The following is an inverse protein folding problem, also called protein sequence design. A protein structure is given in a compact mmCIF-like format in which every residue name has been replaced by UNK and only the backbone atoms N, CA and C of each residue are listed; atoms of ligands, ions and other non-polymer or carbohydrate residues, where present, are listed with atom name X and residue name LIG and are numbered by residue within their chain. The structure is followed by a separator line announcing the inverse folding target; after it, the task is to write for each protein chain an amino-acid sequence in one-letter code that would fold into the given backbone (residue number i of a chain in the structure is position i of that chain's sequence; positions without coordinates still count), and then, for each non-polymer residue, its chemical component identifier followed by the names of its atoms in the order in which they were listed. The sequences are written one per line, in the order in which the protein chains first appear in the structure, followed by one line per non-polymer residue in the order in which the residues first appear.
data_IF_502000313552
#
_entry.id   IF_502000313552
#
_cell.length_a   1.000
_cell.length_b   1.000
_cell.length_c   1.000
_cell.angle_alpha   90.00
_cell.angle_beta   90.00
_cell.angle_gamma   90.00
#
_symmetry.space_group_name_H-M   'P 1'
#
loop_
_entity.id
_entity.type
_entity.pdbx_description
1 polymer ?
#
# COMPACT_ATOMS: atom_id res chain seq x y z
N UNK A 1 -46.54 17.01 21.75
CA UNK A 1 -45.20 17.16 21.73
C UNK A 1 -44.66 16.29 21.79
N UNK A 2 -43.70 15.67 20.49
CA UNK A 2 -42.70 14.58 20.41
C UNK A 2 -41.57 15.36 19.84
N UNK A 3 -40.51 15.53 20.82
CA UNK A 3 -38.97 16.31 19.95
C UNK A 3 -38.25 15.24 19.50
N UNK A 4 -38.08 15.66 18.21
CA UNK A 4 -37.19 14.55 17.20
C UNK A 4 -35.76 14.26 17.79
N UNK A 5 -35.60 13.21 18.35
CA UNK A 5 -34.43 12.94 18.73
C UNK A 5 -33.05 13.17 17.24
N UNK A 6 -32.27 13.95 17.06
CA UNK A 6 -31.19 14.17 16.70
C UNK A 6 -30.20 12.98 16.96
N UNK A 7 -30.42 12.17 16.24
CA UNK A 7 -28.84 11.73 15.31
C UNK A 7 -27.95 12.35 14.72
N UNK A 8 -26.83 12.99 15.77
CA UNK A 8 -25.88 12.88 15.20
C UNK A 8 -24.63 12.12 14.72
N UNK A 9 -25.00 11.60 13.32
CA UNK A 9 -24.51 10.86 12.83
C UNK A 9 -23.01 11.40 12.49
N UNK A 10 -21.90 10.84 13.39
CA UNK A 10 -20.61 10.98 13.37
C UNK A 10 -20.05 10.47 12.44
N UNK A 11 -20.16 11.84 11.13
CA UNK A 11 -19.37 11.26 10.21
C UNK A 11 -17.90 11.73 10.07
N UNK A 12 -17.61 10.78 10.35
CA UNK A 12 -15.91 10.56 10.89
C UNK A 12 -15.48 10.97 9.04
N UNK A 13 -15.12 12.93 8.60
CA UNK A 13 -14.09 13.11 7.49
C UNK A 13 -12.95 12.25 7.84
N UNK A 14 -12.77 12.45 6.61
CA UNK A 14 -11.15 11.60 6.28
C UNK A 14 -10.31 12.70 6.10
N UNK A 15 -9.20 12.59 7.48
CA UNK A 15 -8.23 13.04 7.35
C UNK A 15 -6.61 12.61 6.92
N UNK A 16 -6.39 13.52 6.04
CA UNK A 16 -5.04 13.60 5.56
C UNK A 16 -3.63 14.02 6.77
N UNK A 17 -3.00 13.26 7.43
CA UNK A 17 -1.67 14.07 7.97
C UNK A 17 -0.57 13.35 7.49
N UNK A 18 0.21 14.82 7.11
CA UNK A 18 1.72 14.58 6.42
C UNK A 18 2.35 14.68 7.40
N UNK A 19 3.76 13.51 7.84
CA UNK A 19 4.44 13.76 8.68
C UNK A 19 5.87 14.01 7.83
N UNK A 20 6.41 14.73 7.94
CA UNK A 20 7.85 14.80 7.51
C UNK A 20 9.00 15.32 8.56
N UNK A 21 10.23 14.69 8.05
CA UNK A 21 11.17 14.62 9.15
C UNK A 21 11.77 13.59 10.46
N UNK A 22 12.73 13.62 10.38
CA UNK A 22 13.17 12.50 11.53
C UNK A 22 12.86 12.24 13.23
N UNK A 23 11.86 11.50 13.77
CA UNK A 23 11.56 11.31 14.67
C UNK A 23 11.78 9.93 15.53
N UNK A 24 12.77 9.51 15.37
CA UNK A 24 12.88 7.91 15.76
C UNK A 24 12.52 7.51 17.06
N UNK A 25 12.25 8.14 17.95
CA UNK A 25 11.62 7.98 19.30
C UNK A 25 9.85 8.53 19.87
N UNK A 26 9.74 9.28 18.13
CA UNK A 26 7.94 9.14 18.53
C UNK A 26 7.00 8.15 17.71
N UNK A 27 6.13 7.70 18.38
CA UNK A 27 5.24 6.49 17.76
C UNK A 27 3.81 7.05 17.48
N UNK A 28 3.88 6.80 16.52
CA UNK A 28 2.51 6.90 15.70
C UNK A 28 1.69 5.87 15.66
N UNK A 29 0.14 6.10 16.10
CA UNK A 29 -1.28 5.97 15.82
C UNK A 29 -2.01 5.59 14.67
N UNK A 30 -2.23 5.64 13.61
CA UNK A 30 -3.35 5.96 12.42
C UNK A 30 -4.54 5.18 12.47
N UNK A 31 -5.35 5.90 13.36
CA UNK A 31 -6.60 5.36 13.29
C UNK A 31 -7.69 5.91 12.48
N UNK A 32 -9.10 5.31 12.56
CA UNK A 32 -9.90 5.22 11.71
C UNK A 32 -10.23 6.38 10.82
N UNK A 33 -10.27 6.07 9.60
CA UNK A 33 -10.49 7.84 9.11
C UNK A 33 -9.27 8.55 9.23
N UNK A 34 -7.96 8.14 9.32
CA UNK A 34 -7.04 8.93 9.27
C UNK A 34 -6.64 8.46 7.85
N UNK A 35 -5.36 9.23 6.94
CA UNK A 35 -4.38 8.62 6.11
C UNK A 35 -3.10 9.46 6.65
N UNK A 36 -2.32 8.64 7.32
CA UNK A 36 -0.59 9.18 7.57
C UNK A 36 -0.06 8.92 6.56
N UNK A 37 1.12 9.56 6.30
CA UNK A 37 1.97 9.86 4.82
C UNK A 37 3.29 10.32 5.62
N UNK A 38 4.21 9.53 5.88
CA UNK A 38 5.16 9.47 6.43
C UNK A 38 6.20 9.85 5.33
N UNK A 39 7.16 10.71 5.98
CA UNK A 39 8.24 10.89 5.26
C UNK A 39 9.66 11.61 6.01
N UNK A 40 10.52 10.12 6.38
CA UNK A 40 11.48 10.39 7.38
C UNK A 40 11.37 9.19 8.70
N UNK A 41 11.48 9.59 9.97
CA UNK A 41 11.69 7.98 10.66
C UNK A 41 10.64 8.59 11.72
N UNK A 42 10.00 7.03 12.33
CA UNK A 42 9.39 7.35 13.94
C UNK A 42 10.07 6.31 14.55
N UNK A 43 9.42 5.78 15.84
CA UNK A 43 9.48 4.85 16.19
C UNK A 43 8.71 3.77 15.52
N UNK A 44 7.46 3.07 17.07
CA UNK A 44 6.20 2.12 16.37
C UNK A 44 5.25 2.79 15.94
N UNK A 45 4.96 1.86 14.98
CA UNK A 45 3.47 2.61 14.33
C UNK A 45 2.53 1.79 14.35
N UNK A 46 1.33 2.29 14.55
CA UNK A 46 -0.09 1.12 15.09
C UNK A 46 -1.08 1.48 13.97
N UNK A 47 -1.28 0.90 12.75
CA UNK A 47 -2.09 1.09 12.12
C UNK A 47 -3.28 0.76 12.29
N UNK A 48 -4.38 1.14 12.94
CA UNK A 48 -6.16 0.60 12.99
C UNK A 48 -6.66 0.51 11.93
N UNK A 49 -8.00 -0.43 11.84
CA UNK A 49 -8.57 -1.03 10.86
C UNK A 49 -9.35 0.73 10.44
N UNK A 50 -9.52 0.70 9.55
CA UNK A 50 -9.79 1.71 8.89
C UNK A 50 -9.01 3.22 8.42
N UNK A 51 -7.52 2.88 9.34
CA UNK A 51 -6.71 3.65 9.32
C UNK A 51 -5.85 3.16 7.71
N UNK A 52 -4.82 4.36 7.48
CA UNK A 52 -4.16 3.96 6.31
C UNK A 52 -2.55 5.23 6.56
N UNK A 53 -1.86 4.28 6.54
CA UNK A 53 -0.38 4.18 6.62
C UNK A 53 0.55 4.06 5.07
N UNK A 54 1.02 4.94 4.54
CA UNK A 54 2.18 5.51 3.77
C UNK A 54 3.31 6.27 3.36
N UNK A 55 3.70 6.26 2.56
CA UNK A 55 5.03 7.64 2.56
C UNK A 55 5.91 6.50 2.28
N UNK A 56 7.91 7.11 2.04
CA UNK A 56 8.56 6.67 2.23
C UNK A 56 9.38 6.69 3.62
N UNK A 57 8.94 5.78 4.67
CA UNK A 57 9.34 5.78 6.00
C UNK A 57 10.07 4.98 6.48
N UNK A 58 11.01 5.17 7.36
CA UNK A 58 11.64 4.31 8.33
C UNK A 58 11.07 4.20 9.37
N UNK A 59 10.64 2.93 10.29
CA UNK A 59 10.58 2.83 11.33
C UNK A 59 10.64 1.81 12.30
N UNK A 60 10.54 2.06 13.15
CA UNK A 60 11.23 0.77 14.23
C UNK A 60 10.51 -0.56 14.31
N UNK A 61 8.84 -0.85 14.62
CA UNK A 61 8.14 -1.47 14.42
C UNK A 61 6.84 -1.30 13.91
N UNK A 62 6.14 -1.83 12.81
CA UNK A 62 5.17 -1.95 12.02
C UNK A 62 3.57 -2.90 12.34
N UNK A 63 2.62 -2.38 12.98
CA UNK A 63 1.63 -3.11 13.05
C UNK A 63 0.31 -2.42 12.40
N UNK A 64 -0.29 -3.63 11.35
CA UNK A 64 -1.23 -3.10 10.79
C UNK A 64 -2.79 -4.01 10.62
N UNK A 65 -3.58 -3.45 11.55
CA UNK A 65 -4.96 -3.37 10.83
C UNK A 65 -5.77 -2.63 10.34
N UNK A 66 -5.05 -2.29 9.59
CA UNK A 66 -5.88 -1.26 8.64
C UNK A 66 -4.92 -1.38 7.27
N UNK A 67 -4.87 -0.51 6.38
CA UNK A 67 -3.87 -0.34 5.09
C UNK A 67 -2.59 -0.10 5.39
N UNK A 68 -1.61 -0.66 4.65
CA UNK A 68 -0.80 0.08 4.26
C UNK A 68 0.22 0.44 3.22
N UNK A 69 0.22 1.11 2.38
CA UNK A 69 0.80 1.25 1.54
C UNK A 69 1.95 2.69 0.80
N UNK A 70 3.05 1.59 0.99
CA UNK A 70 4.30 2.37 0.52
C UNK A 70 4.30 3.49 -0.06
N UNK A 71 4.87 4.58 -0.42
CA UNK A 71 5.71 5.61 -1.41
C UNK A 71 4.57 6.62 -1.46
N UNK A 72 5.42 7.62 -2.23
CA UNK A 72 5.08 8.63 -3.36
C UNK A 72 5.09 8.30 -4.79
N UNK A 73 4.88 6.33 -4.99
CA UNK A 73 4.34 6.27 -6.25
C UNK A 73 4.70 5.93 -7.24
N UNK A 74 5.74 4.81 -7.13
CA UNK A 74 6.17 3.99 -6.02
C UNK A 74 6.93 4.27 -5.31
N UNK A 75 7.29 3.49 -3.93
CA UNK A 75 8.02 3.73 -2.87
C UNK A 75 8.46 2.44 -1.83
N UNK A 76 9.01 3.01 -0.85
CA UNK A 76 9.57 2.05 0.24
C UNK A 76 9.39 2.50 2.07
N UNK A 77 8.88 1.11 2.39
CA UNK A 77 9.02 1.85 3.88
C UNK A 77 9.91 0.87 4.63
N UNK A 78 10.98 0.79 5.50
CA UNK A 78 11.61 0.04 6.08
C UNK A 78 11.45 -0.07 7.40
N UNK A 79 11.26 -0.92 7.93
CA UNK A 79 10.85 -1.63 9.64
C UNK A 79 12.09 -1.97 9.99
N UNK A 80 12.34 -1.73 11.28
CA UNK A 80 13.92 -2.01 11.48
C UNK A 80 13.74 -3.31 12.15
N UNK A 81 12.49 -3.70 13.00
CA UNK A 81 12.57 -4.66 13.43
C UNK A 81 11.04 -5.45 12.64
N UNK A 82 10.16 -5.58 13.54
CA UNK A 82 8.94 -6.75 13.10
C UNK A 82 8.14 -5.90 12.26
N UNK A 83 7.74 -6.45 11.19
CA UNK A 83 6.48 -6.08 9.91
C UNK A 83 5.53 -6.71 10.54
N UNK A 84 4.41 -6.35 11.23
CA UNK A 84 3.09 -7.33 11.70
C UNK A 84 1.76 -7.21 11.23
N UNK A 85 1.17 -7.92 10.03
CA UNK A 85 -0.49 -7.50 9.72
C UNK A 85 -1.25 -8.76 10.32
N UNK A 86 -2.27 -8.13 10.93
CA UNK A 86 -3.59 -8.69 11.64
C UNK A 86 -4.23 -9.07 10.10
N UNK A 87 -5.35 -9.87 10.92
CA UNK A 87 -6.49 -10.61 10.31
C UNK A 87 -7.16 -9.48 9.19
N UNK A 88 -7.50 -8.47 9.46
CA UNK A 88 -7.91 -7.39 8.86
C UNK A 88 -6.54 -6.56 8.14
N UNK A 89 -5.28 -6.58 8.10
CA UNK A 89 -4.35 -6.17 7.61
C UNK A 89 -4.50 -5.72 6.32
N UNK A 90 -4.22 -4.71 5.29
CA UNK A 90 -4.15 -4.54 3.86
C UNK A 90 -3.08 -4.30 3.26
N UNK A 91 -2.22 -5.09 2.77
CA UNK A 91 -1.13 -4.18 2.18
C UNK A 91 -1.35 -4.01 0.64
N UNK A 92 -1.45 -2.77 1.01
CA UNK A 92 -1.73 -2.14 -0.74
C UNK A 92 -0.12 -1.72 -1.80
N UNK A 93 -0.03 -2.37 -2.92
CA UNK A 93 1.40 -2.74 -3.16
C UNK A 93 1.04 -1.77 -4.61
N UNK A 94 1.75 -1.21 -5.46
CA UNK A 94 1.84 -0.58 -6.66
C UNK A 94 2.96 -1.38 -7.51
N UNK A 95 2.88 -1.64 -8.38
CA UNK A 95 3.71 -1.80 -9.51
C UNK A 95 3.35 -0.71 -11.04
N UNK A 96 4.83 -0.51 -11.08
CA UNK A 96 4.71 0.26 -12.76
C UNK A 96 5.84 -0.79 -13.80
N UNK A 97 6.95 -1.35 -13.19
CA UNK A 97 7.62 -2.30 -14.05
C UNK A 97 8.56 -2.48 -13.10
N UNK A 98 9.45 -3.51 -13.60
CA UNK A 98 10.44 -4.40 -12.89
C UNK A 98 11.47 -3.50 -12.07
N UNK A 99 11.57 -2.12 -12.03
CA UNK A 99 12.54 -1.77 -11.21
C UNK A 99 11.83 -0.25 -10.51
N UNK A 100 10.21 -0.27 -10.48
CA UNK A 100 9.25 0.65 -10.07
C UNK A 100 8.36 -0.09 -9.55
N UNK A 101 8.36 -0.49 -8.05
CA UNK A 101 7.37 -1.22 -7.29
C UNK A 101 7.53 -0.98 -5.75
N UNK A 102 6.02 -0.86 -5.30
CA UNK A 102 6.36 -0.59 -3.74
C UNK A 102 6.96 -2.17 -3.08
N UNK A 103 7.71 -1.78 -2.14
CA UNK A 103 8.55 -2.29 -1.05
C UNK A 103 8.10 -2.19 0.34
N UNK A 104 8.07 -3.18 0.94
CA UNK A 104 8.30 -3.27 2.82
C UNK A 104 9.57 -3.51 2.43
N UNK A 105 10.43 -3.30 3.44
CA UNK A 105 11.51 -4.14 3.91
C UNK A 105 11.41 -4.28 5.15
N UNK A 106 11.74 -5.40 6.28
CA UNK A 106 12.01 -5.43 7.18
C UNK A 106 12.78 -6.63 7.81
N UNK A 107 12.81 -6.90 9.35
CA UNK A 107 13.91 -7.82 9.84
C UNK A 107 13.16 -9.20 10.14
N UNK A 108 11.59 -8.97 10.68
CA UNK A 108 10.81 -9.85 10.65
C UNK A 108 9.75 -9.66 10.46
N UNK A 109 8.70 -10.55 9.61
CA UNK A 109 7.51 -10.12 9.28
C UNK A 109 6.58 -11.51 9.22
N UNK A 110 5.58 -11.02 10.07
CA UNK A 110 4.57 -11.61 10.28
C UNK A 110 2.87 -11.46 9.65
N UNK A 111 2.27 -12.44 8.56
CA UNK A 111 1.39 -11.81 8.38
C UNK A 111 0.21 -13.05 8.83
N UNK A 112 -0.94 -12.72 8.90
CA UNK A 112 -1.55 -13.32 10.21
C UNK A 112 -2.13 -14.74 9.88
N UNK A 113 -1.99 -15.88 10.48
CA UNK A 113 -2.38 -16.85 10.36
C UNK A 113 -3.61 -17.12 11.27
N UNK A 114 -4.72 -18.33 10.61
CA UNK A 114 -5.73 -18.63 11.09
C UNK A 114 -7.24 -17.65 9.95
N UNK A 115 -8.06 -17.96 10.39
CA UNK A 115 -9.25 -17.66 9.80
C UNK A 115 -9.42 -16.29 8.88
N UNK A 116 -9.12 -15.64 9.15
CA UNK A 116 -8.93 -14.45 8.61
C UNK A 116 -7.44 -13.59 8.37
N UNK A 117 -6.67 -14.29 7.32
CA UNK A 117 -5.49 -13.56 6.72
C UNK A 117 -5.50 -12.51 6.00
N UNK A 118 -4.29 -11.34 6.39
CA UNK A 118 -3.93 -10.20 5.89
C UNK A 118 -3.94 -10.29 4.56
N UNK A 119 -4.18 -9.33 4.21
CA UNK A 119 -4.63 -8.87 2.33
C UNK A 119 -3.59 -8.26 1.21
N UNK A 120 -3.05 -9.00 -0.10
CA UNK A 120 -2.28 -8.09 -0.89
C UNK A 120 -3.39 -7.67 -1.66
N UNK A 121 -3.20 -6.46 -1.81
CA UNK A 121 -3.82 -5.76 -3.25
C UNK A 121 -2.80 -4.98 -4.09
N UNK A 122 -2.96 -5.79 -4.98
CA UNK A 122 -1.96 -4.96 -6.02
C UNK A 122 -2.58 -4.28 -6.95
N UNK A 123 -1.99 -3.21 -7.47
CA UNK A 123 -2.23 -2.13 -8.46
C UNK A 123 -1.23 -1.97 -9.77
N UNK A 124 -1.98 -2.05 -10.50
CA UNK A 124 -0.91 -2.43 -11.56
C UNK A 124 -1.14 -0.81 -12.43
N UNK A 125 -0.02 -0.14 -12.03
CA UNK A 125 -0.11 1.89 -12.31
C UNK A 125 -0.31 1.91 -13.99
N UNK A 126 -1.08 3.03 -14.24
CA UNK A 126 -1.63 3.26 -16.03
C UNK A 126 -0.16 3.93 -16.18
N UNK A 127 -0.11 3.00 -17.56
CA UNK A 127 1.33 3.28 -18.48
C UNK A 127 2.59 2.34 -18.22
N UNK A 128 2.58 1.39 -16.92
CA UNK A 128 3.65 0.04 -16.65
C UNK A 128 3.46 -0.76 -17.35
N UNK A 129 4.85 -1.48 -17.89
CA UNK A 129 5.02 -2.56 -18.82
C UNK A 129 6.05 -3.60 -17.62
N UNK A 130 5.30 -4.64 -17.95
CA UNK A 130 5.81 -5.93 -17.24
C UNK A 130 5.67 -7.53 -18.09
N UNK A 131 6.99 -7.89 -17.92
CA UNK A 131 7.24 -8.84 -19.00
C UNK A 131 7.17 -10.44 -18.18
N UNK A 132 7.04 -11.10 -18.95
CA UNK A 132 6.89 -12.10 -18.65
C UNK A 132 8.67 -12.84 -17.87
N UNK A 133 8.30 -13.61 -16.28
CA UNK A 133 10.07 -13.90 -15.69
C UNK A 133 10.15 -12.40 -14.85
N UNK A 134 9.47 -11.32 -15.42
CA UNK A 134 9.96 -9.92 -14.26
C UNK A 134 9.63 -10.56 -12.34
N UNK A 135 10.24 -10.28 -11.88
CA UNK A 135 10.56 -10.59 -10.50
C UNK A 135 9.74 -9.05 -9.54
N UNK A 136 8.97 -9.24 -8.63
CA UNK A 136 9.43 -8.10 -7.96
C UNK A 136 9.12 -8.30 -6.23
N UNK A 137 10.24 -8.09 -5.49
CA UNK A 137 10.17 -8.39 -4.09
C UNK A 137 9.32 -7.50 -3.27
N UNK A 138 8.07 -7.50 -3.05
CA UNK A 138 7.46 -6.77 -2.39
C UNK A 138 7.59 -6.72 -0.81
N UNK A 139 7.48 -7.70 -0.34
CA UNK A 139 8.35 -7.82 1.19
C UNK A 139 9.66 -8.36 0.93
N UNK A 140 10.74 -7.70 1.41
CA UNK A 140 12.33 -7.93 1.58
C UNK A 140 12.58 -8.51 3.25
N UNK A 141 12.66 -9.75 3.41
CA UNK A 141 12.93 -9.89 4.90
C UNK A 141 14.37 -10.65 4.94
N UNK A 142 14.87 -9.26 5.57
CA UNK A 142 16.39 -8.74 5.77
C UNK A 142 16.91 -9.90 6.81
N UNK A 143 15.62 -10.77 7.53
CA UNK A 143 15.84 -11.71 9.06
C UNK A 143 16.38 -13.01 8.08
N UNK A 144 16.78 -13.44 9.42
CA UNK A 144 16.79 -15.56 8.62
C UNK A 144 15.94 -16.00 9.27
N UNK A 145 14.79 -15.90 9.89
CA UNK A 145 13.57 -16.54 9.98
C UNK A 145 12.45 -16.53 8.82
N UNK A 146 12.12 -17.27 8.50
CA UNK A 146 11.06 -17.42 6.92
C UNK A 146 9.33 -16.97 7.59
N UNK A 147 8.72 -15.86 6.42
CA UNK A 147 7.66 -15.26 6.05
C UNK A 147 7.28 -15.91 7.56
N UNK A 148 6.06 -15.68 8.05
CA UNK A 148 5.51 -16.15 8.84
C UNK A 148 3.74 -15.80 8.35
N UNK A 149 3.16 -17.05 8.05
CA UNK A 149 1.57 -17.14 7.44
C UNK A 149 2.26 -16.72 5.71
N UNK A 150 0.28 -16.41 5.29
CA UNK A 150 0.33 -15.89 3.73
C UNK A 150 -0.89 -15.24 3.57
N UNK A 151 -0.84 -14.45 3.14
CA UNK A 151 -2.09 -13.76 2.45
C UNK A 151 -2.92 -14.34 2.37
N UNK A 152 -4.53 -13.99 2.60
CA UNK A 152 -5.61 -14.18 2.18
C UNK A 152 -5.86 -14.81 0.43
N UNK A 153 -6.37 -15.98 0.45
CA UNK A 153 -6.54 -16.97 -1.05
C UNK A 153 -4.90 -16.98 -1.82
N UNK A 154 -3.87 -16.72 -1.12
CA UNK A 154 -2.94 -16.36 -1.99
C UNK A 154 -1.53 -17.42 -1.20
N UNK A 155 -1.77 -19.09 -1.09
CA UNK A 155 -0.85 -19.99 -0.54
C UNK A 155 0.09 -19.91 -1.22
N UNK A 156 1.64 -20.46 -0.99
CA UNK A 156 3.24 -20.35 -1.65
C UNK A 156 2.86 -21.24 -3.04
N UNK A 157 2.88 -20.45 -4.08
CA UNK A 157 3.02 -20.60 -5.35
C UNK A 157 1.61 -20.52 -6.01
N UNK A 158 0.24 -19.79 -5.49
CA UNK A 158 -0.59 -19.42 -5.51
C UNK A 158 -0.32 -18.29 -7.13
N UNK A 159 -1.44 -18.71 -8.06
CA UNK A 159 -1.24 -17.70 -8.95
C UNK A 159 -2.74 -16.43 -9.43
N UNK A 160 -2.71 -15.25 -9.08
CA UNK A 160 -3.54 -14.45 -9.40
C UNK A 160 -3.31 -13.24 -10.58
N UNK A 161 -4.50 -12.25 -11.05
CA UNK A 161 -4.55 -11.78 -12.49
C UNK A 161 -5.05 -10.26 -11.76
N UNK A 162 -4.37 -8.95 -12.41
CA UNK A 162 -4.51 -7.72 -11.94
C UNK A 162 -4.40 -6.97 -13.06
N UNK A 163 -5.23 -6.22 -13.53
CA UNK A 163 -5.37 -5.50 -15.25
C UNK A 163 -4.44 -6.23 -16.17
N UNK A 164 -4.87 -7.56 -16.65
CA UNK A 164 -4.37 -8.28 -17.54
C UNK A 164 -2.79 -9.16 -17.22
N UNK A 165 -2.35 -8.74 -16.19
CA UNK A 165 -0.93 -9.07 -15.84
C UNK A 165 -1.25 -10.19 -14.99
N UNK A 166 -0.66 -11.07 -15.07
CA UNK A 166 -0.89 -12.58 -14.11
C UNK A 166 0.53 -12.57 -13.42
N UNK A 167 0.44 -12.71 -11.97
CA UNK A 167 1.42 -13.49 -11.11
C UNK A 167 1.39 -14.28 -10.10
N UNK A 168 2.52 -14.89 -9.97
CA UNK A 168 2.95 -16.35 -9.34
C UNK A 168 3.51 -15.73 -7.83
N UNK A 169 3.37 -15.77 -6.88
CA UNK A 169 3.61 -15.30 -5.82
C UNK A 169 4.14 -16.63 -4.96
N UNK A 170 5.34 -16.04 -4.42
CA UNK A 170 6.03 -16.75 -3.37
C UNK A 170 6.37 -16.58 -2.01
N UNK A 171 6.43 -16.64 -0.88
CA UNK A 171 7.01 -16.58 0.35
C UNK A 171 8.29 -17.01 0.45
N UNK A 172 9.43 -17.59 -0.44
CA UNK A 172 10.01 -18.53 -0.11
C UNK A 172 11.25 -18.01 -1.07
N UNK A 173 10.78 -16.86 -1.52
CA UNK A 173 11.75 -16.09 -3.12
C UNK A 173 13.12 -15.10 -2.09
N UNK A 174 13.87 -14.69 -3.27
CA UNK A 174 14.92 -13.68 -3.18
C UNK A 174 16.02 -15.11 -2.59
N UNK A 175 16.33 -14.48 -0.96
CA UNK A 175 17.55 -15.52 -0.16
C UNK A 175 16.81 -16.40 0.29
N UNK A 176 15.98 -16.60 -0.07
CA UNK A 176 14.65 -17.99 0.76
C UNK A 176 13.30 -17.68 1.87
N UNK A 177 13.44 -16.50 2.25
CA UNK A 177 12.47 -16.03 3.22
C UNK A 177 11.54 -14.69 2.52
N UNK A 178 11.88 -14.04 1.28
CA UNK A 178 11.13 -12.87 0.70
C UNK A 178 9.85 -13.06 -0.09
N UNK A 179 8.58 -12.22 0.43
CA UNK A 179 7.63 -12.12 -0.39
C UNK A 179 7.92 -11.73 -1.89
N UNK A 180 8.11 -12.74 -2.57
CA UNK A 180 8.05 -12.08 -4.31
C UNK A 180 6.69 -12.43 -5.20
N UNK A 181 6.45 -11.68 -6.06
CA UNK A 181 5.85 -11.65 -7.27
C UNK A 181 7.09 -11.97 -8.64
N UNK A 182 6.21 -13.13 -9.62
CA UNK A 182 6.89 -13.14 -10.68
C UNK A 182 5.82 -13.43 -11.78
N UNK A 183 5.88 -12.45 -12.53
CA UNK A 183 5.06 -11.99 -13.75
C UNK A 183 5.52 -12.96 -14.96
N UNK A 184 3.75 -14.19 -15.08
CA UNK A 184 3.29 -15.17 -15.82
C UNK A 184 3.57 -15.08 -17.18
N UNK A 185 2.99 -13.74 -17.80
CA UNK A 185 2.52 -13.24 -19.05
C UNK A 185 3.41 -11.63 -18.73
N UNK A 186 3.53 -11.31 -20.39
CA UNK A 186 3.90 -9.93 -20.88
C UNK A 186 2.64 -9.13 -20.45
N UNK A 187 2.22 -7.83 -20.34
CA UNK A 187 1.28 -6.93 -20.18
C UNK A 187 1.70 -5.31 -20.19
N UNK A 188 0.61 -4.47 -20.26
CA UNK A 188 0.89 -3.30 -20.34
C UNK A 188 0.00 -2.75 -19.46
N UNK A 189 0.08 -1.84 -18.36
CA UNK A 189 -0.74 -1.62 -17.79
C UNK A 189 -1.86 -0.61 -18.09
N UNK A 190 -3.44 -0.20 -17.38
CA UNK A 190 -4.53 0.39 -17.62
C UNK A 190 -3.87 1.60 -18.29
N UNK A 191 -4.82 2.29 -19.42
CA UNK A 191 -4.33 3.53 -19.95
C UNK A 191 -4.59 4.44 -19.10
N UNK A 192 -3.96 5.75 -19.05
CA UNK A 192 -4.39 6.89 -17.98
C UNK A 192 -5.81 7.18 -18.54
N UNK A 193 -6.31 7.99 -18.18
CA UNK A 193 -7.37 8.19 -18.26
C UNK A 193 -6.93 9.61 -18.99
N UNK A 194 -7.89 9.41 -20.05
CA UNK A 194 -8.08 10.46 -21.27
C UNK A 194 -8.21 12.28 -20.63
N UNK A 195 -7.28 12.60 -20.30
CA UNK A 195 -7.19 14.30 -19.91
C UNK A 195 -7.62 15.29 -20.46
N UNK A 196 -7.94 14.83 -21.92
CA UNK A 196 -8.20 15.48 -23.18
C UNK A 196 -9.54 16.61 -22.89
N UNK A 197 -9.07 18.08 -22.37
CA UNK A 197 -9.81 18.89 -22.38
C UNK A 197 -11.36 19.02 -22.19
N UNK A 198 -11.99 18.61 -21.21
CA UNK A 198 -13.24 19.00 -20.30
C UNK A 198 -13.15 19.37 -19.29
N UNK A 199 -13.77 20.65 -18.54
CA UNK A 199 -13.65 20.73 -17.19
C UNK A 199 -14.20 19.90 -16.32
N UNK A 200 -14.05 18.53 -15.96
CA UNK A 200 -14.18 17.89 -14.69
C UNK A 200 -14.72 19.02 -13.91
N UNK A 201 -15.61 19.23 -13.33
CA UNK A 201 -15.94 19.36 -11.92
C UNK A 201 -15.84 18.29 -10.91
N UNK A 202 -14.61 18.48 -10.18
CA UNK A 202 -14.49 16.81 -9.41
C UNK A 202 -15.54 16.92 -8.33
N UNK A 203 -16.78 16.55 -8.14
CA UNK A 203 -17.67 16.30 -7.10
C UNK A 203 -17.69 15.74 -5.75
N UNK A 204 -16.63 16.98 -5.26
CA UNK A 204 -15.79 15.73 -3.77
C UNK A 204 -16.99 15.52 -2.77
N UNK A 205 -18.50 15.04 -3.76
CA UNK A 205 -19.63 14.24 -3.13
C UNK A 205 -19.92 12.53 -3.12
N UNK A 206 -18.92 11.54 -2.85
CA UNK A 206 -19.09 10.84 -3.44
C UNK A 206 -17.42 9.52 -3.21
N UNK A 207 -17.65 9.02 -2.01
CA UNK A 207 -16.73 7.66 -1.66
C UNK A 207 -15.52 7.51 -2.22
N UNK A 208 -14.10 7.79 -1.44
CA UNK A 208 -13.20 7.55 -1.24
C UNK A 208 -13.03 6.03 -1.68
N UNK A 209 -12.48 5.63 -3.21
CA UNK A 209 -12.18 4.66 -3.51
C UNK A 209 -10.81 4.52 -3.23
N UNK A 210 -10.42 3.97 -2.19
CA UNK A 210 -8.42 3.76 -1.99
C UNK A 210 -8.19 4.66 -2.55
N UNK A 211 -6.88 4.45 -1.59
CA UNK A 211 -5.29 5.35 -1.90
C UNK A 211 -5.05 5.61 -2.69
N UNK A 212 -4.72 5.06 -4.05
CA UNK A 212 -4.75 4.61 -5.22
C UNK A 212 -5.04 6.22 -5.65
N UNK A 213 -6.13 6.77 -5.79
CA UNK A 213 -6.69 7.40 -6.13
C UNK A 213 -5.93 9.16 -5.63
N UNK A 214 -5.72 8.86 -4.62
CA UNK A 214 -4.81 10.23 -4.38
C UNK A 214 -3.44 10.07 -4.57
N UNK A 215 -2.84 9.04 -4.49
CA UNK A 215 -1.53 8.42 -5.68
C UNK A 215 -1.33 9.37 -7.43
N UNK A 216 -2.52 8.82 -7.88
CA UNK A 216 -2.62 9.36 -9.41
C UNK A 216 -2.92 10.11 -9.44
N UNK A 217 -3.86 11.10 -8.34
CA UNK A 217 -3.98 12.67 -8.76
C UNK A 217 -2.44 13.49 -8.07
N UNK A 218 -1.44 12.62 -7.46
CA UNK A 218 -0.73 13.40 -6.72
C UNK A 218 0.45 13.34 -8.12
N UNK A 219 0.27 12.43 -8.92
CA UNK A 219 1.45 11.84 -10.10
C UNK A 219 1.12 12.72 -11.25
N UNK A 220 0.14 12.71 -11.52
CA UNK A 220 -0.97 13.99 -12.56
C UNK A 220 -0.20 15.64 -12.39
N UNK A 221 -0.63 15.67 -10.61
CA UNK A 221 0.05 17.20 -10.84
C UNK A 221 1.70 17.35 -10.66
N UNK A 222 2.29 16.55 -10.43
CA UNK A 222 3.22 16.55 -10.69
C UNK A 222 4.53 16.49 -12.02
N UNK A 223 3.38 15.98 -12.91
CA UNK A 223 3.38 15.75 -14.53
C UNK A 223 3.57 17.49 -15.15
N UNK A 224 2.21 18.00 -14.26
CA UNK A 224 1.89 19.21 -15.27
C UNK A 224 2.97 20.40 -14.67
N UNK A 225 3.96 20.21 -13.81
CA UNK A 225 5.25 21.37 -13.24
C UNK A 225 6.47 20.92 -14.34
N UNK A 226 6.33 19.61 -14.60
CA UNK A 226 7.47 19.46 -15.42
C UNK A 226 7.64 20.03 -17.09
N UNK A 227 6.29 20.53 -17.38
CA UNK A 227 5.75 20.64 -18.77
C UNK A 227 5.76 21.78 -18.91
N UNK A 228 6.39 23.11 -18.26
CA UNK A 228 6.61 24.56 -18.63
C UNK A 228 7.83 24.75 -17.83
N UNK A 229 8.72 24.03 -19.21
CA UNK A 229 9.82 25.52 -19.35
C UNK A 229 10.14 24.88 -20.96
#
# INVERSE_FOLDING_TARGET
SGTPNGQHGNTHEAKLIKLDGDKPNESVSVRKGETVLLNGSRSDVYVDEGGVFGGNATVKSLSVAGVVAPGNSPGKITVLNDFYMNGTGVYKAEILDKDHYDQIVAQSVQLSNGGNSSKLELVYLPGGTIKKGDTFTIINNNGSAPVQGTFNGLPEGAEFAVDGATFKISYVGGDGNDVVLTAQNDSTGPKAPNTGGENVAVNLAGTIVGVASAAILLFMAKRKSFGKK
#
